data_IF_817793884405
#
_entry.id   IF_817793884405
#
_cell.length_a   1.000
_cell.length_b   1.000
_cell.length_c   1.000
_cell.angle_alpha   90.00
_cell.angle_beta   90.00
_cell.angle_gamma   90.00
#
_symmetry.space_group_name_H-M   'P 1'
#
loop_
_entity.id
_entity.type
_entity.pdbx_description
1 polymer ?
#
# COMPACT_ATOMS: atom_id res chain seq x y z
N UNK A 1 42.01 -14.83 -14.43
CA UNK A 1 41.04 -13.38 -14.19
C UNK A 1 40.48 -13.86 -13.00
N UNK A 2 40.33 -13.30 -12.15
CA UNK A 2 40.03 -13.36 -10.55
C UNK A 2 38.45 -13.21 -10.53
N UNK A 3 37.66 -14.30 -9.84
CA UNK A 3 36.15 -13.91 -10.00
C UNK A 3 35.57 -13.35 -9.27
N UNK A 4 35.12 -11.79 -8.92
CA UNK A 4 34.45 -11.13 -8.08
C UNK A 4 32.99 -11.91 -7.88
N UNK A 5 32.97 -11.98 -6.28
CA UNK A 5 31.83 -12.47 -5.28
C UNK A 5 30.78 -12.23 -5.34
N UNK A 6 29.96 -12.87 -5.70
CA UNK A 6 28.46 -12.35 -6.07
C UNK A 6 28.18 -11.31 -4.77
N UNK A 7 28.00 -11.55 -3.90
CA UNK A 7 27.64 -10.10 -3.01
C UNK A 7 28.51 -8.38 -3.05
N UNK A 8 29.69 -8.84 -4.23
CA UNK A 8 29.87 -7.90 -4.44
C UNK A 8 29.53 -7.11 -6.06
N UNK A 9 28.97 -8.05 -6.56
CA UNK A 9 28.30 -7.49 -7.80
C UNK A 9 27.06 -7.01 -8.02
N UNK A 10 26.29 -6.89 -6.49
CA UNK A 10 24.81 -5.80 -5.99
C UNK A 10 24.89 -4.62 -5.72
N UNK A 11 26.35 -4.17 -5.36
CA UNK A 11 26.40 -2.94 -4.90
C UNK A 11 26.20 -1.45 -6.10
N UNK A 12 25.60 -1.79 -6.78
CA UNK A 12 25.39 -0.74 -8.02
C UNK A 12 24.03 -0.69 -8.45
N UNK A 13 23.22 0.24 -7.83
CA UNK A 13 21.84 0.61 -8.71
C UNK A 13 21.80 2.15 -8.04
N UNK A 14 22.28 2.94 -7.37
CA UNK A 14 22.07 4.25 -6.75
C UNK A 14 23.24 5.12 -6.64
N UNK A 15 23.67 5.62 -8.23
CA UNK A 15 24.25 6.76 -8.29
C UNK A 15 24.46 7.50 -9.83
N UNK A 16 23.78 6.73 -10.83
CA UNK A 16 23.32 6.96 -12.12
C UNK A 16 23.11 8.42 -12.64
N UNK A 17 23.63 9.61 -12.48
CA UNK A 17 23.50 10.60 -13.22
C UNK A 17 24.64 11.60 -13.47
N UNK A 18 25.37 11.60 -12.47
CA UNK A 18 26.84 12.85 -12.70
C UNK A 18 28.26 12.19 -11.94
N UNK A 19 28.16 11.24 -12.49
CA UNK A 19 29.93 10.58 -11.90
C UNK A 19 30.73 10.84 -11.04
N UNK A 20 30.20 11.43 -9.74
CA UNK A 20 30.49 11.87 -8.42
C UNK A 20 29.85 10.72 -7.40
N UNK A 21 30.89 9.66 -7.43
CA UNK A 21 30.05 9.33 -5.99
C UNK A 21 30.58 10.12 -4.74
N UNK A 22 29.51 10.64 -3.80
CA UNK A 22 29.82 11.01 -2.20
C UNK A 22 29.79 10.04 -1.86
N UNK A 23 30.91 9.75 -0.52
CA UNK A 23 30.85 9.12 0.52
C UNK A 23 30.31 9.33 1.82
N UNK A 24 29.17 9.70 1.62
CA UNK A 24 28.55 10.43 2.59
C UNK A 24 27.27 9.69 2.61
N UNK A 25 26.76 9.07 3.87
CA UNK A 25 25.49 8.54 4.39
C UNK A 25 24.87 9.22 4.34
N UNK A 26 23.91 8.89 3.16
CA UNK A 26 22.87 9.58 2.15
C UNK A 26 21.47 9.20 3.71
N UNK A 27 21.34 10.19 3.89
CA UNK A 27 20.49 10.25 5.19
C UNK A 27 20.03 8.93 5.85
N UNK A 28 20.24 9.10 6.73
CA UNK A 28 19.31 8.24 8.10
C UNK A 28 18.10 8.82 8.17
N UNK A 29 17.21 8.19 7.15
CA UNK A 29 15.56 8.37 7.35
C UNK A 29 15.49 7.34 8.43
N UNK A 30 14.96 8.12 9.68
CA UNK A 30 14.43 7.65 11.10
C UNK A 30 12.91 7.27 10.05
N UNK A 31 12.92 6.45 9.63
CA UNK A 31 10.97 6.17 8.99
C UNK A 31 10.52 5.73 10.00
N UNK A 32 9.66 6.83 10.21
CA UNK A 32 8.53 6.75 11.13
C UNK A 32 7.63 5.95 10.77
N UNK A 33 6.83 5.18 11.47
CA UNK A 33 5.74 4.03 10.78
C UNK A 33 5.15 4.55 9.89
N UNK A 34 5.09 4.00 8.18
CA UNK A 34 4.37 4.80 7.60
C UNK A 34 3.14 4.33 7.40
N UNK A 35 1.73 4.81 8.18
CA UNK A 35 0.74 4.80 8.58
C UNK A 35 0.01 5.81 7.78
N UNK A 36 0.33 6.60 7.35
CA UNK A 36 -0.91 7.64 6.73
C UNK A 36 -0.69 7.65 5.24
N UNK A 37 -1.11 7.44 4.24
CA UNK A 37 -1.01 7.91 2.87
C UNK A 37 -1.32 9.22 2.58
N UNK A 38 -0.63 9.75 1.93
CA UNK A 38 -0.43 11.42 1.62
C UNK A 38 -0.97 11.39 0.07
N UNK A 39 -1.72 12.35 -0.26
CA UNK A 39 -2.00 12.85 -1.25
C UNK A 39 -1.50 14.23 -1.88
N UNK A 40 -1.10 14.28 -2.83
CA UNK A 40 -0.55 15.99 -3.72
C UNK A 40 -0.68 15.99 -5.04
N UNK A 41 -1.14 17.34 -5.28
CA UNK A 41 -1.48 17.92 -6.11
C UNK A 41 -0.19 18.75 -7.19
N UNK A 42 -0.24 18.58 -8.50
CA UNK A 42 0.44 19.03 -9.23
C UNK A 42 -0.17 20.84 -9.33
N UNK A 43 1.00 21.17 -9.51
CA UNK A 43 1.08 22.42 -9.79
C UNK A 43 0.54 23.12 -10.96
N UNK A 44 -0.91 24.11 -11.30
CA UNK A 44 -1.30 24.41 -12.59
C UNK A 44 -0.18 24.35 -13.89
N UNK A 45 1.34 24.84 -13.55
CA UNK A 45 2.51 24.34 -14.65
C UNK A 45 2.41 23.22 -14.96
N UNK A 46 1.75 21.75 -14.55
CA UNK A 46 1.99 20.24 -14.40
C UNK A 46 3.72 20.20 -14.24
N UNK A 47 4.50 20.47 -13.90
CA UNK A 47 5.97 20.59 -13.66
C UNK A 47 6.29 20.32 -12.67
N UNK A 48 5.80 20.69 -11.41
CA UNK A 48 6.20 20.50 -10.23
C UNK A 48 4.80 20.13 -9.08
N UNK A 49 5.34 19.19 -8.32
CA UNK A 49 4.60 18.56 -6.85
C UNK A 49 3.89 19.99 -5.59
N UNK A 50 3.05 20.00 -5.67
CA UNK A 50 2.98 20.66 -3.97
C UNK A 50 4.09 20.09 -3.23
N UNK A 51 4.94 20.76 -2.22
CA UNK A 51 5.30 19.72 -1.18
C UNK A 51 4.57 19.52 -0.53
N UNK A 52 3.46 20.59 0.19
CA UNK A 52 2.59 20.14 1.36
C UNK A 52 1.14 19.25 0.91
N UNK A 53 1.38 17.79 1.03
CA UNK A 53 -0.10 16.98 1.26
C UNK A 53 -1.81 17.98 1.21
N UNK A 54 -1.99 17.63 0.24
CA UNK A 54 -3.48 18.78 -0.08
C UNK A 54 -4.78 17.57 1.13
N UNK A 55 -4.18 16.25 1.42
CA UNK A 55 -5.02 15.40 2.09
C UNK A 55 -4.20 14.39 2.64
N UNK A 56 -4.60 13.99 3.89
CA UNK A 56 -3.68 12.91 4.81
C UNK A 56 -5.10 12.01 5.09
N UNK A 57 -5.17 10.48 4.69
CA UNK A 57 -5.44 9.70 5.10
C UNK A 57 -4.84 9.08 5.89
N UNK A 58 -5.25 9.21 7.27
CA UNK A 58 -4.92 8.69 9.12
C UNK A 58 -5.43 7.11 9.09
N UNK A 59 -5.32 5.88 9.59
CA UNK A 59 -6.32 5.28 10.22
C UNK A 59 -5.60 3.88 10.64
N UNK A 60 -4.33 3.51 10.20
CA UNK A 60 -3.73 1.87 10.43
C UNK A 60 -2.50 2.32 12.09
N UNK A 61 -2.64 1.48 12.34
CA UNK A 61 -2.14 1.29 13.54
C UNK A 61 -0.40 0.94 13.60
N UNK A 62 -0.23 0.59 12.21
CA UNK A 62 0.87 0.06 12.03
C UNK A 62 1.38 0.51 10.22
N UNK A 63 2.73 0.25 9.69
CA UNK A 63 2.45 0.63 8.30
C UNK A 63 1.41 0.22 7.39
N UNK A 64 1.26 1.21 6.24
CA UNK A 64 0.53 0.70 5.49
C UNK A 64 0.74 0.17 4.45
N UNK A 65 0.78 -1.17 4.30
CA UNK A 65 1.46 -2.40 3.95
C UNK A 65 0.86 -1.96 1.98
N UNK A 66 -0.26 -2.06 1.97
CA UNK A 66 -0.74 -1.64 0.17
C UNK A 66 -2.23 -0.80 0.45
N UNK A 67 -2.31 0.33 -1.21
CA UNK A 67 -3.24 0.61 -1.28
C UNK A 67 -3.83 1.04 -2.56
N UNK A 68 -4.90 1.01 -2.81
CA UNK A 68 -5.64 1.16 -4.26
C UNK A 68 -6.18 2.14 -4.21
N UNK A 69 -6.27 2.76 -5.25
CA UNK A 69 -7.20 4.11 -5.64
C UNK A 69 -8.42 3.33 -6.72
N UNK A 70 -9.74 3.49 -6.06
CA UNK A 70 -10.54 2.72 -7.10
C UNK A 70 -11.65 4.23 -7.46
N UNK A 71 -12.14 4.50 -8.52
CA UNK A 71 -13.25 5.67 -8.14
C UNK A 71 -12.90 6.75 -7.57
N UNK A 72 -13.55 6.78 -6.42
CA UNK A 72 -13.68 7.87 -5.59
C UNK A 72 -13.10 7.51 -3.88
N UNK A 73 -12.95 5.76 -4.14
CA UNK A 73 -12.66 5.23 -2.81
C UNK A 73 -10.77 4.90 -2.87
N UNK A 74 -10.31 5.09 -1.52
CA UNK A 74 -9.23 4.64 -1.47
C UNK A 74 -9.12 3.19 -0.17
N UNK A 75 -8.87 2.07 -0.95
CA UNK A 75 -8.93 1.49 -0.11
C UNK A 75 -7.22 0.66 0.42
N UNK A 76 -7.45 0.42 1.20
CA UNK A 76 -6.17 0.21 1.84
C UNK A 76 -5.73 -0.84 3.27
N UNK A 77 -4.76 -1.37 3.26
CA UNK A 77 -4.27 -2.69 3.91
C UNK A 77 -3.10 -2.41 4.71
N UNK A 78 -3.32 -2.62 5.94
CA UNK A 78 -2.31 -2.13 7.42
C UNK A 78 -1.21 -3.47 7.57
N UNK A 79 -0.32 -3.28 8.23
CA UNK A 79 0.44 -4.53 9.00
C UNK A 79 -0.39 -4.93 10.13
N UNK A 80 -1.30 -3.82 10.79
CA UNK A 80 -2.74 -3.92 11.70
C UNK A 80 -3.64 -4.91 11.42
N UNK A 81 -3.29 -5.75 10.74
CA UNK A 81 -4.71 -6.81 10.59
C UNK A 81 -5.88 -6.41 9.46
N UNK A 82 -5.72 -4.63 9.70
CA UNK A 82 -7.05 -3.63 9.07
C UNK A 82 -7.17 -3.52 7.77
N UNK A 83 -8.25 -2.84 7.32
CA UNK A 83 -8.42 -2.61 5.64
C UNK A 83 -9.00 -1.45 6.22
N UNK A 84 -8.52 -0.57 5.61
CA UNK A 84 -8.95 1.35 5.66
C UNK A 84 -10.04 1.55 4.19
N UNK A 85 -11.02 2.46 4.59
CA UNK A 85 -11.74 2.57 3.55
C UNK A 85 -11.84 3.97 3.38
N UNK A 86 -11.47 4.82 3.01
CA UNK A 86 -11.01 6.52 2.76
C UNK A 86 -12.36 7.00 1.45
N UNK A 87 -12.98 7.72 1.54
CA UNK A 87 -13.67 8.47 0.39
C UNK A 87 -12.57 9.61 0.07
N UNK A 88 -12.16 10.04 -1.24
CA UNK A 88 -11.48 11.00 -2.03
C UNK A 88 -12.06 12.36 -1.30
N UNK A 89 -13.34 12.56 -1.77
CA UNK A 89 -13.94 13.65 -1.87
C UNK A 89 -15.06 14.20 -0.64
N UNK A 90 -14.61 13.20 0.57
CA UNK A 90 -14.98 13.12 2.14
C UNK A 90 -14.04 13.36 3.16
N UNK A 91 -14.99 13.60 4.28
CA UNK A 91 -14.59 13.31 5.49
C UNK A 91 -14.75 11.42 5.88
N UNK A 92 -15.40 10.67 5.22
CA UNK A 92 -15.99 9.32 5.52
C UNK A 92 -14.77 8.65 5.05
N UNK A 93 -14.39 8.07 6.55
CA UNK A 93 -13.28 6.97 6.45
C UNK A 93 -13.98 5.63 7.51
N UNK A 94 -13.74 4.71 7.04
CA UNK A 94 -14.11 3.46 7.72
C UNK A 94 -13.10 2.46 7.82
N UNK A 95 -12.80 1.84 9.32
CA UNK A 95 -11.62 0.62 9.63
C UNK A 95 -11.91 -0.66 10.15
N UNK A 96 -11.57 -1.65 9.60
CA UNK A 96 -12.43 -2.51 10.19
C UNK A 96 -11.00 -3.82 10.39
N UNK A 97 -11.54 -4.63 11.14
CA UNK A 97 -10.62 -5.99 11.01
C UNK A 97 -10.66 -7.09 10.19
N UNK A 98 -9.75 -6.79 9.58
CA UNK A 98 -9.86 -7.51 8.17
C UNK A 98 -9.26 -9.28 8.62
N UNK A 99 -8.05 -9.38 9.23
CA UNK A 99 -7.26 -10.53 8.99
C UNK A 99 -6.68 -10.66 10.84
N UNK A 100 -6.33 -11.67 11.29
CA UNK A 100 -5.63 -12.01 12.18
C UNK A 100 -3.96 -11.53 12.42
N UNK A 101 -3.45 -11.37 10.90
CA UNK A 101 -2.26 -10.85 11.10
C UNK A 101 -2.46 -9.78 9.65
N UNK A 102 -0.94 -9.12 9.20
CA UNK A 102 -0.81 -8.27 8.07
C UNK A 102 -1.69 -8.50 7.03
N UNK A 103 -1.96 -7.82 6.74
CA UNK A 103 -2.42 -7.51 5.19
C UNK A 103 -1.61 -7.01 4.19
N UNK A 104 -0.95 -8.12 3.75
CA UNK A 104 -0.01 -7.40 2.78
C UNK A 104 -0.55 -6.81 1.59
N UNK A 105 -1.41 -7.18 0.92
CA UNK A 105 -2.24 -6.90 -0.66
C UNK A 105 -3.44 -6.92 -0.33
N UNK A 106 -4.32 -5.67 -1.28
CA UNK A 106 -5.41 -5.35 -1.28
C UNK A 106 -5.86 -4.93 -2.64
N UNK A 107 -6.87 -5.28 -3.27
CA UNK A 107 -7.56 -4.72 -4.72
C UNK A 107 -8.97 -4.50 -4.17
N UNK A 108 -9.00 -3.47 -5.53
CA UNK A 108 -10.61 -3.59 -5.52
C UNK A 108 -11.65 -3.32 -6.54
N UNK A 109 -12.39 -3.83 -7.33
CA UNK A 109 -13.45 -3.44 -8.75
C UNK A 109 -14.70 -3.94 -7.96
N UNK A 110 -15.53 -3.40 -8.99
CA UNK A 110 -17.00 -3.78 -9.09
C UNK A 110 -18.10 -3.44 -8.05
N UNK A 111 -17.69 -2.93 -7.14
CA UNK A 111 -17.55 -2.55 -5.37
C UNK A 111 -17.28 -4.00 -4.69
N UNK A 112 -16.54 -4.82 -5.09
CA UNK A 112 -16.13 -5.73 -4.49
C UNK A 112 -14.67 -5.32 -3.68
N UNK A 113 -14.51 -5.86 -2.65
CA UNK A 113 -12.60 -5.69 -2.31
C UNK A 113 -11.90 -6.68 -2.01
N UNK A 114 -10.74 -7.52 -2.78
CA UNK A 114 -10.50 -8.70 -2.13
C UNK A 114 -8.98 -8.27 -1.21
N UNK A 115 -8.49 -9.36 0.08
CA UNK A 115 -7.40 -8.79 0.36
C UNK A 115 -6.68 -10.08 0.92
N UNK A 116 -5.35 -10.40 1.06
CA UNK A 116 -4.47 -11.44 1.37
C UNK A 116 -3.45 -11.04 2.68
N UNK A 117 -3.28 -12.04 3.50
CA UNK A 117 -2.54 -11.95 4.35
C UNK A 117 -1.70 -12.76 5.19
N UNK A 118 -0.85 -12.60 6.15
CA UNK A 118 0.19 -13.35 6.20
C UNK A 118 -0.87 -14.42 7.00
N UNK A 119 -2.19 -14.62 7.78
CA UNK A 119 -3.07 -15.54 8.11
C UNK A 119 -3.20 -16.38 7.20
N UNK A 120 -2.74 -16.87 6.14
CA UNK A 120 -2.40 -17.62 4.85
C UNK A 120 -3.76 -17.24 4.49
N UNK A 121 -5.03 -16.51 4.65
CA UNK A 121 -6.15 -16.38 3.61
C UNK A 121 -6.26 -15.13 2.94
N UNK A 122 -7.45 -15.32 2.40
CA UNK A 122 -7.65 -14.19 1.02
C UNK A 122 -9.16 -13.92 1.69
N UNK A 123 -9.51 -13.30 1.62
CA UNK A 123 -10.82 -12.45 1.97
C UNK A 123 -11.83 -11.66 0.90
N UNK A 124 -12.72 -11.67 0.48
CA UNK A 124 -13.87 -10.74 -0.48
C UNK A 124 -14.78 -10.26 0.54
N UNK A 125 -14.80 -8.45 0.15
CA UNK A 125 -15.51 -8.50 1.26
C UNK A 125 -16.27 -7.29 0.36
N UNK A 126 -17.67 -6.88 0.73
CA UNK A 126 -18.57 -5.93 -0.06
C UNK A 126 -17.61 -4.41 -0.32
N UNK A 127 -18.07 -3.27 -0.92
CA UNK A 127 -17.36 -1.90 -0.94
C UNK A 127 -18.39 -0.88 -0.64
N UNK A 128 -19.81 -1.94 -0.57
CA UNK A 128 -21.42 -1.22 -0.40
C UNK A 128 -21.49 -0.19 1.18
N UNK A 129 -21.80 0.57 1.14
CA UNK A 129 -21.87 1.75 2.43
C UNK A 129 -22.64 0.66 3.52
N UNK A 130 -23.33 -0.18 3.43
CA UNK A 130 -24.27 -0.58 4.55
C UNK A 130 -23.59 -2.36 4.96
N UNK A 131 -22.62 -2.82 4.28
CA UNK A 131 -21.87 -3.99 4.25
C UNK A 131 -20.37 -3.94 4.53
N UNK A 132 -20.31 -2.57 4.74
CA UNK A 132 -18.55 -2.86 5.08
C UNK A 132 -18.11 -3.53 5.98
N UNK A 133 -16.90 -4.35 6.02
CA UNK A 133 -16.45 -5.50 7.28
C UNK A 133 -17.11 -6.05 7.32
N UNK A 134 -17.89 -6.67 6.82
CA UNK A 134 -19.06 -7.77 6.58
C UNK A 134 -18.17 -9.07 5.45
N UNK A 135 -17.29 -10.08 6.00
CA UNK A 135 -16.60 -10.75 5.25
C UNK A 135 -17.71 -11.32 4.18
N UNK A 136 -17.80 -11.63 3.00
CA UNK A 136 -18.65 -12.38 1.85
C UNK A 136 -17.89 -13.31 1.78
N UNK A 137 -16.53 -13.71 1.35
CA UNK A 137 -16.18 -15.29 1.26
C UNK A 137 -14.42 -15.42 2.02
N UNK A 138 -14.22 -16.28 2.87
CA UNK A 138 -12.77 -16.59 3.24
C UNK A 138 -12.27 -18.01 2.01
N UNK A 139 -11.17 -17.61 1.65
CA UNK A 139 -10.37 -18.59 0.91
C UNK A 139 -9.10 -18.68 1.41
N UNK A 140 -9.09 -20.40 1.93
CA UNK A 140 -8.21 -20.92 2.69
C UNK A 140 -6.90 -21.03 1.74
N UNK A 141 -5.36 -20.81 2.10
CA UNK A 141 -4.40 -20.89 1.42
C UNK A 141 -3.23 -21.63 2.03
N UNK A 142 -1.99 -22.54 1.23
CA UNK A 142 -0.80 -23.01 2.08
C UNK A 142 -0.24 -21.99 3.07
N UNK A 143 0.17 -20.79 2.55
CA UNK A 143 0.88 -20.28 2.99
C UNK A 143 0.45 -19.09 2.80
N UNK A 144 1.64 -17.72 3.34
CA UNK A 144 1.20 -16.29 3.50
C UNK A 144 0.30 -15.69 2.18
N UNK A 145 -0.28 -14.55 2.06
CA UNK A 145 -0.47 -13.98 0.31
C UNK A 145 0.05 -13.15 0.45
N UNK A 146 1.00 -13.01 -0.52
CA UNK A 146 2.11 -11.78 -0.75
C UNK A 146 0.87 -10.78 -1.97
N UNK A 147 0.33 -10.94 -2.96
CA UNK A 147 -0.19 -10.39 -3.84
C UNK A 147 -1.71 -10.92 -4.00
N UNK A 148 -2.29 -9.95 -4.87
CA UNK A 148 -3.87 -10.26 -5.15
C UNK A 148 -4.01 -8.92 -6.20
N UNK A 149 -4.90 -9.78 -7.43
CA UNK A 149 -5.65 -9.06 -8.13
C UNK A 149 -6.85 -9.53 -8.71
N UNK A 150 -7.84 -8.09 -8.83
CA UNK A 150 -8.90 -8.45 -9.77
C UNK A 150 -8.68 -8.05 -11.33
N UNK A 151 -9.20 -9.02 -11.47
CA UNK A 151 -8.95 -8.66 -13.19
C UNK A 151 -9.22 -7.36 -13.80
N UNK A 152 -8.89 -6.66 -14.49
CA UNK A 152 -9.09 -5.36 -15.20
C UNK A 152 -10.53 -5.50 -15.95
N UNK A 153 -10.66 -7.02 -16.90
CA UNK A 153 -11.56 -7.18 -17.54
C UNK A 153 -13.17 -7.20 -17.05
N UNK A 154 -13.04 -7.62 -15.69
CA UNK A 154 -14.39 -7.87 -15.13
C UNK A 154 -15.03 -6.53 -14.77
#
# INVERSE_FOLDING_TARGET
>A
MTSIPVKDRVKVSQNWRLGRCREGVLLKWRCRQANFILAYQFRPDGASLNRRPFRVFAGHDEDVCHFVLANSHIISAGGDGKIGVHKLHSTFTVKYSAHEQEVNCVDCKGGIIVSGSRDRTAKVWPLASGRLGQCLHTIQTEDRVWSIAISPLL
#
